data_IF_744464893213
#
_entry.id   IF_744464893213
#
_cell.length_a   1.000
_cell.length_b   1.000
_cell.length_c   1.000
_cell.angle_alpha   90.00
_cell.angle_beta   90.00
_cell.angle_gamma   90.00
#
_symmetry.space_group_name_H-M   'P 1'
#
loop_
_entity.id
_entity.type
_entity.pdbx_description
1 polymer ?
#
# COMPACT_ATOMS: atom_id res chain seq x y z
N UNK A 1 -17.07 6.06 2.25
CA UNK A 1 -17.58 7.10 2.81
C UNK A 1 -18.61 8.63 2.49
N UNK A 2 -17.85 9.26 0.81
CA UNK A 2 -18.30 9.86 0.06
C UNK A 2 -19.96 9.44 -0.14
N UNK A 3 -19.85 8.28 -0.98
CA UNK A 3 -21.65 7.66 -1.08
C UNK A 3 -22.48 7.86 -0.02
N UNK A 4 -22.23 7.41 1.41
CA UNK A 4 -22.56 7.36 2.05
C UNK A 4 -23.37 8.45 2.67
N UNK A 5 -22.32 9.85 2.83
CA UNK A 5 -22.72 10.76 3.09
C UNK A 5 -23.36 11.83 2.07
N UNK A 6 -23.09 11.10 1.00
CA UNK A 6 -24.13 11.65 -0.28
C UNK A 6 -25.60 11.28 -0.13
N UNK A 7 -25.65 10.06 0.20
CA UNK A 7 -27.33 9.36 0.48
C UNK A 7 -27.93 10.28 1.62
N UNK A 8 -26.92 11.32 2.59
CA UNK A 8 -27.52 11.76 3.83
C UNK A 8 -27.74 12.87 3.41
N UNK A 9 -27.77 13.43 2.02
CA UNK A 9 -28.05 14.62 1.13
C UNK A 9 -26.44 15.67 1.53
N UNK A 10 -25.24 15.36 2.18
CA UNK A 10 -24.52 16.12 2.41
C UNK A 10 -23.76 16.21 0.92
N UNK A 11 -23.50 17.47 0.70
CA UNK A 11 -21.91 18.02 -0.31
C UNK A 11 -20.89 17.54 0.40
N UNK A 12 -19.73 16.36 -0.82
CA UNK A 12 -19.12 15.82 -0.26
C UNK A 12 -17.56 16.08 -1.46
N UNK A 13 -16.39 16.10 -1.14
CA UNK A 13 -15.65 16.51 -2.23
C UNK A 13 -14.47 15.29 -1.62
N UNK A 14 -13.84 14.62 -2.60
CA UNK A 14 -12.42 14.06 -2.22
C UNK A 14 -11.75 14.89 -3.19
N UNK A 15 -10.34 14.84 -2.34
CA UNK A 15 -9.06 15.27 -2.68
C UNK A 15 -8.14 14.48 -2.24
N UNK A 16 -7.04 14.28 -3.65
CA UNK A 16 -5.83 13.20 -3.11
C UNK A 16 -4.60 13.66 -4.28
N UNK A 17 -3.56 14.63 -3.48
CA UNK A 17 -2.35 14.84 -4.59
C UNK A 17 -1.78 13.69 -5.08
N UNK A 18 -1.77 12.57 -4.73
CA UNK A 18 -1.33 11.58 -5.56
C UNK A 18 -1.62 11.36 -7.25
N UNK A 19 -0.95 10.67 -7.71
CA UNK A 19 -1.36 10.09 -9.00
C UNK A 19 -2.18 8.67 -8.82
N UNK A 20 -3.37 8.68 -9.44
CA UNK A 20 -4.20 7.55 -9.38
C UNK A 20 -3.65 6.17 -9.60
N UNK A 21 -3.47 5.27 -9.43
CA UNK A 21 -2.82 3.86 -9.83
C UNK A 21 -3.62 3.29 -11.22
N UNK A 22 -3.49 2.88 -12.04
CA UNK A 22 -4.22 2.48 -13.07
C UNK A 22 -5.60 1.30 -12.70
N UNK A 23 -4.79 0.49 -11.52
CA UNK A 23 -5.75 -0.52 -10.73
C UNK A 23 -6.75 -0.17 -10.30
N UNK A 24 -6.80 1.11 -9.61
CA UNK A 24 -7.87 2.18 -9.04
C UNK A 24 -8.42 2.95 -9.90
N UNK A 25 -8.02 3.29 -10.99
CA UNK A 25 -8.80 4.05 -12.11
C UNK A 25 -9.82 3.79 -12.34
N UNK A 26 -10.35 2.13 -12.89
CA UNK A 26 -11.24 1.37 -13.26
C UNK A 26 -12.42 1.42 -12.26
N UNK A 27 -12.60 2.33 -11.17
CA UNK A 27 -13.32 2.22 -10.62
C UNK A 27 -14.04 3.70 -10.97
N UNK A 28 -15.24 3.91 -10.99
CA UNK A 28 -16.38 4.77 -11.59
C UNK A 28 -15.78 6.28 -10.86
N UNK A 29 -15.97 5.95 -9.23
CA UNK A 29 -15.57 7.10 -8.40
C UNK A 29 -14.51 7.77 -8.51
N UNK A 30 -13.41 7.25 -8.92
CA UNK A 30 -12.10 8.08 -8.85
C UNK A 30 -12.11 8.85 -9.53
N UNK A 31 -12.81 9.02 -10.63
CA UNK A 31 -12.83 10.13 -11.87
C UNK A 31 -13.14 11.37 -11.02
N UNK A 32 -13.99 11.61 -10.08
CA UNK A 32 -14.01 12.58 -9.34
C UNK A 32 -13.58 12.79 -8.33
N UNK A 33 -12.15 12.37 -7.73
CA UNK A 33 -11.16 12.61 -7.16
C UNK A 33 -10.46 14.13 -7.85
N UNK A 34 -10.74 15.10 -6.45
CA UNK A 34 -10.04 16.48 -7.04
C UNK A 34 -8.71 16.49 -6.84
N UNK A 35 -8.27 17.10 -7.81
CA UNK A 35 -6.70 17.78 -7.84
C UNK A 35 -6.58 19.18 -7.16
N UNK A 36 -7.40 20.05 -6.63
CA UNK A 36 -7.18 21.10 -6.22
C UNK A 36 -8.51 21.66 -5.34
N UNK A 37 -8.32 22.54 -4.19
CA UNK A 37 -9.36 22.74 -3.52
C UNK A 37 -10.43 23.72 -4.30
N UNK A 38 -11.56 23.05 -4.10
CA UNK A 38 -12.58 23.55 -4.84
C UNK A 38 -13.79 24.49 -4.03
N UNK A 39 -13.55 24.75 -2.59
CA UNK A 39 -14.46 25.96 -1.87
C UNK A 39 -14.29 25.79 -0.01
N UNK A 40 -15.24 25.82 0.42
CA UNK A 40 -15.57 25.79 1.82
C UNK A 40 -16.58 24.75 2.05
N UNK A 41 -16.11 23.92 3.24
CA UNK A 41 -16.68 22.88 3.88
C UNK A 41 -17.07 22.72 5.04
N UNK A 42 -17.66 21.93 6.08
CA UNK A 42 -18.26 21.95 7.43
C UNK A 42 -17.41 21.21 7.85
N UNK A 43 -17.09 20.20 7.37
CA UNK A 43 -16.00 19.66 8.33
C UNK A 43 -14.79 18.37 6.77
N UNK A 44 -13.77 18.93 7.51
CA UNK A 44 -12.03 18.37 6.43
C UNK A 44 -11.92 16.86 7.12
N UNK A 45 -12.43 15.79 6.54
CA UNK A 45 -11.80 14.47 6.89
C UNK A 45 -10.72 14.18 6.17
N UNK A 46 -9.53 13.64 7.19
CA UNK A 46 -8.39 12.97 6.64
C UNK A 46 -8.72 11.32 7.14
N UNK A 47 -8.98 10.65 6.03
CA UNK A 47 -8.45 9.01 6.11
C UNK A 47 -7.82 8.43 5.68
N UNK A 48 -6.78 7.47 6.65
CA UNK A 48 -6.39 6.86 6.42
C UNK A 48 -4.50 7.34 6.15
N UNK A 49 -4.99 8.52 6.62
CA UNK A 49 -3.33 9.51 7.40
C UNK A 49 -2.84 9.29 8.82
N UNK A 50 -1.88 7.91 8.90
CA UNK A 50 -1.03 8.20 10.50
C UNK A 50 -0.70 9.41 11.06
N UNK A 51 -0.31 10.53 9.85
CA UNK A 51 0.05 11.61 10.58
C UNK A 51 -0.41 12.91 9.33
N UNK A 52 0.48 14.19 9.47
CA UNK A 52 -0.36 14.87 8.96
C UNK A 52 0.48 15.23 7.37
N UNK A 53 1.25 14.18 7.31
CA UNK A 53 2.71 14.75 6.22
C UNK A 53 2.09 13.74 4.99
N UNK A 54 0.91 12.79 5.54
CA UNK A 54 0.58 11.67 5.04
C UNK A 54 -0.63 12.85 4.02
N UNK A 55 -1.32 13.59 4.53
CA UNK A 55 -2.38 14.02 3.87
C UNK A 55 -1.48 15.40 2.53
N UNK A 56 -0.11 15.06 2.51
CA UNK A 56 0.82 15.51 1.40
C UNK A 56 0.49 16.84 1.19
N UNK A 57 0.12 17.37 -0.55
CA UNK A 57 0.07 18.81 -0.31
C UNK A 57 -1.22 19.81 -0.06
N UNK A 58 -2.13 19.19 0.86
CA UNK A 58 -2.83 19.54 0.86
C UNK A 58 -2.87 19.72 2.80
N UNK A 59 -1.87 19.90 3.43
CA UNK A 59 -1.38 19.51 4.88
C UNK A 59 -1.27 20.71 5.64
N UNK A 60 -0.63 21.82 5.07
CA UNK A 60 -0.84 23.31 5.15
C UNK A 60 -2.16 24.03 5.03
N UNK A 61 -3.24 23.39 3.90
CA UNK A 61 -4.13 23.90 4.22
C UNK A 61 -5.43 23.02 4.74
N UNK A 62 -5.03 21.92 4.92
CA UNK A 62 -5.64 21.18 6.44
C UNK A 62 -5.26 21.68 7.87
N UNK A 63 -4.24 22.22 8.03
CA UNK A 63 -4.45 22.93 9.53
C UNK A 63 -4.96 24.06 9.69
N UNK A 64 -5.41 24.44 8.21
CA UNK A 64 -5.42 26.61 8.56
C UNK A 64 -7.57 25.93 8.87
N UNK A 65 -7.55 24.43 8.75
CA UNK A 65 -9.41 24.54 9.22
C UNK A 65 -9.55 24.36 11.01
N UNK A 66 -10.66 25.20 11.43
CA UNK A 66 -11.30 24.45 12.44
C UNK A 66 -11.83 23.31 13.04
N UNK A 67 -12.52 22.80 11.87
CA UNK A 67 -13.38 21.74 11.94
C UNK A 67 -12.80 20.67 11.19
N UNK A 68 -11.90 19.61 12.16
CA UNK A 68 -11.48 18.86 11.33
C UNK A 68 -11.28 17.31 11.63
N UNK A 69 -11.30 16.13 11.19
CA UNK A 69 -11.50 14.73 12.10
C UNK A 69 -10.56 14.26 10.86
N UNK A 70 -9.92 12.84 11.86
CA UNK A 70 -8.67 11.82 11.22
C UNK A 70 -9.84 10.29 11.71
N UNK A 71 -9.56 9.75 10.31
CA UNK A 71 -10.26 8.16 10.71
C UNK A 71 -9.42 7.41 10.21
N UNK A 72 -8.43 6.58 11.06
CA UNK A 72 -7.34 5.71 10.89
C UNK A 72 -7.29 4.41 11.57
N UNK A 73 -6.52 3.68 11.16
CA UNK A 73 -6.01 2.42 11.93
C UNK A 73 -4.80 2.02 12.25
N UNK A 74 -4.21 3.22 11.75
CA UNK A 74 -2.74 3.04 11.95
C UNK A 74 -2.65 4.01 13.46
N UNK A 75 -1.21 3.04 14.02
CA UNK A 75 -0.79 4.53 15.53
C UNK A 75 0.09 5.95 15.10
N UNK A 76 -0.54 6.47 15.45
CA UNK A 76 0.11 7.42 14.86
C UNK A 76 -0.59 8.74 16.14
N UNK A 77 -0.06 9.93 15.70
CA UNK A 77 -0.18 11.62 16.32
C UNK A 77 -1.69 11.97 15.73
N UNK A 78 -2.39 12.29 17.12
CA UNK A 78 -3.49 13.22 16.87
C UNK A 78 -2.92 14.57 16.35
N UNK A 79 -3.68 14.27 15.34
CA UNK A 79 -3.23 16.17 14.42
C UNK A 79 -5.04 16.49 14.42
N UNK A 80 -5.92 15.72 14.40
CA UNK A 80 -7.30 16.80 14.03
C UNK A 80 -8.02 17.10 15.13
N UNK A 81 -8.63 18.41 15.25
CA UNK A 81 -9.65 17.90 16.59
C UNK A 81 -10.34 17.03 16.68
N UNK A 82 -10.72 16.40 15.76
CA UNK A 82 -11.67 15.14 16.20
C UNK A 82 -10.86 14.14 15.85
N UNK A 83 -10.61 12.87 16.25
CA UNK A 83 -9.82 11.50 16.11
C UNK A 83 -10.27 10.58 16.55
N UNK A 84 -10.61 9.64 15.21
CA UNK A 84 -11.21 7.96 15.49
C UNK A 84 -10.63 7.37 14.79
N UNK A 85 -9.47 6.72 15.87
CA UNK A 85 -8.14 6.06 15.57
C UNK A 85 -8.40 4.90 16.43
N UNK A 86 -8.24 3.48 15.74
CA UNK A 86 -8.97 1.95 15.72
C UNK A 86 -7.74 1.57 15.47
N UNK A 87 -7.08 0.62 16.39
CA UNK A 87 -6.36 -0.57 16.23
C UNK A 87 -6.23 -1.85 15.24
N UNK A 88 -7.66 -1.31 14.26
CA UNK A 88 -8.33 -2.38 12.68
C UNK A 88 -6.99 -2.81 12.05
N UNK A 89 -7.50 -3.57 11.32
CA UNK A 89 -7.04 -4.18 10.24
C UNK A 89 -7.21 -3.43 9.02
N UNK A 90 -7.68 -2.10 8.55
CA UNK A 90 -8.20 -1.47 7.70
C UNK A 90 -8.79 -0.37 8.27
N UNK A 91 -8.51 0.97 7.58
CA UNK A 91 -9.58 2.01 7.96
C UNK A 91 -10.86 2.31 7.51
N UNK A 92 -11.00 1.16 6.35
CA UNK A 92 -12.83 0.74 6.42
C UNK A 92 -13.32 0.14 7.51
N UNK A 93 -12.53 -0.57 8.11
CA UNK A 93 -13.47 -1.13 8.88
C UNK A 93 -14.27 -0.68 10.14
N UNK A 94 -13.30 1.10 10.15
CA UNK A 94 -13.70 2.16 10.95
C UNK A 94 -14.78 2.70 10.06
N UNK A 95 -14.92 2.92 8.79
CA UNK A 95 -15.70 3.62 8.20
C UNK A 95 -16.98 2.30 7.81
N UNK A 96 -17.05 1.06 8.22
CA UNK A 96 -18.13 0.30 8.41
C UNK A 96 -18.82 0.93 9.57
N UNK A 97 -18.30 0.54 10.44
CA UNK A 97 -18.76 0.72 11.68
C UNK A 97 -19.65 2.30 11.95
N UNK A 98 -19.61 3.20 11.42
CA UNK A 98 -19.79 4.58 11.04
C UNK A 98 -20.88 4.45 10.24
N UNK A 99 -20.64 3.46 9.18
CA UNK A 99 -22.03 3.89 8.56
C UNK A 99 -22.72 2.92 9.03
N UNK A 100 -22.76 1.47 10.04
CA UNK A 100 -23.79 1.24 10.75
C UNK A 100 -24.23 1.99 11.72
N UNK A 101 -23.48 2.73 12.57
CA UNK A 101 -24.10 3.55 13.55
C UNK A 101 -24.36 5.10 12.95
N UNK A 102 -24.63 5.30 11.97
CA UNK A 102 -25.97 6.06 11.03
C UNK A 102 -26.79 5.61 10.44
N UNK A 103 -26.97 4.66 10.64
CA UNK A 103 -28.08 3.77 9.94
C UNK A 103 -28.24 3.99 8.65
N UNK A 104 -27.11 3.80 7.96
CA UNK A 104 -27.45 3.66 6.83
C UNK A 104 -26.82 2.39 5.52
N UNK A 105 -28.12 1.76 5.06
CA UNK A 105 -28.13 1.07 4.05
C UNK A 105 -26.70 0.83 3.13
N UNK A 106 -25.66 -0.35 3.46
CA UNK A 106 -24.98 -0.39 2.34
C UNK A 106 -25.38 -0.91 0.91
N UNK A 107 -25.17 -0.39 0.01
CA UNK A 107 -25.80 -0.76 -1.62
C UNK A 107 -24.34 -1.70 -1.63
N UNK A 108 -24.24 -2.39 -3.16
CA UNK A 108 -23.08 -2.92 -3.66
C UNK A 108 -22.07 -2.35 -3.95
N UNK A 109 -21.78 -1.37 -4.14
CA UNK A 109 -21.14 -0.42 -4.74
C UNK A 109 -20.18 -0.01 -3.57
N UNK A 110 -20.90 0.60 -2.81
CA UNK A 110 -20.47 0.86 -0.83
C UNK A 110 -19.60 -0.36 -0.56
N UNK A 111 -20.40 -1.67 -0.45
CA UNK A 111 -19.57 -2.52 0.01
C UNK A 111 -18.48 -3.45 -0.55
N UNK A 112 -18.15 -3.00 -1.91
CA UNK A 112 -17.24 -3.52 -2.97
C UNK A 112 -15.93 -2.68 -2.87
N UNK A 113 -16.17 -1.43 -2.79
CA UNK A 113 -15.35 -0.30 -2.02
C UNK A 113 -14.68 -0.66 -0.73
N UNK A 114 -15.87 -0.85 0.69
CA UNK A 114 -15.18 -1.11 1.84
C UNK A 114 -14.25 -2.56 1.42
N UNK A 115 -15.16 -3.58 0.70
CA UNK A 115 -14.25 -4.63 1.06
C UNK A 115 -12.61 -4.86 0.29
N UNK A 116 -12.52 -3.81 -1.07
CA UNK A 116 -11.29 -3.67 -1.61
C UNK A 116 -10.19 -3.03 -0.58
N UNK A 117 -10.61 -2.14 -0.23
CA UNK A 117 -10.11 -1.63 1.40
C UNK A 117 -9.43 -2.60 2.27
N UNK A 118 -10.73 -3.36 2.90
CA UNK A 118 -10.20 -4.33 3.55
C UNK A 118 -9.51 -5.39 3.20
N UNK A 119 -9.65 -6.19 2.23
CA UNK A 119 -8.19 -6.78 1.03
C UNK A 119 -7.03 -6.52 1.15
N UNK A 120 -7.28 -5.36 0.32
CA UNK A 120 -5.45 -4.48 0.36
C UNK A 120 -4.99 -4.22 1.60
N UNK A 121 -5.23 -3.96 2.85
CA UNK A 121 -4.84 -3.84 3.88
C UNK A 121 -4.04 -5.11 4.52
N UNK A 122 -5.21 -6.32 4.36
CA UNK A 122 -4.82 -7.78 5.19
C UNK A 122 -4.52 -8.74 3.98
N UNK A 123 -3.45 -8.00 3.05
CA UNK A 123 -3.21 -8.55 1.65
C UNK A 123 -3.92 -9.86 1.04
N UNK A 124 -5.10 -9.42 1.48
CA UNK A 124 -6.36 -10.51 0.98
C UNK A 124 -6.52 -11.84 2.34
N UNK A 125 -6.47 -11.20 3.23
CA UNK A 125 -6.63 -11.89 4.50
C UNK A 125 -5.42 -13.02 4.91
N UNK A 126 -4.57 -12.83 4.36
CA UNK A 126 -3.15 -13.26 4.61
C UNK A 126 -1.99 -12.72 5.56
N UNK A 127 -2.42 -11.24 5.75
CA UNK A 127 -0.98 -10.67 6.60
C UNK A 127 -1.59 -11.15 8.24
N UNK A 128 -0.98 -10.82 9.23
CA UNK A 128 -1.38 -10.93 10.49
C UNK A 128 -1.81 -10.45 11.51
N UNK A 129 -2.02 -8.98 10.56
CA UNK A 129 -3.13 -8.15 11.29
C UNK A 129 -4.74 -8.13 10.84
N UNK A 130 -4.69 -9.68 9.64
CA UNK A 130 -6.41 -10.43 9.87
C UNK A 130 -6.77 -10.74 10.85
N UNK A 131 -8.07 -10.53 11.30
CA UNK A 131 -8.84 -11.15 12.80
C UNK A 131 -9.97 -11.49 12.57
N UNK A 132 -10.60 -12.59 13.46
CA UNK A 132 -12.04 -12.37 12.94
C UNK A 132 -12.89 -11.50 12.77
N UNK A 133 -12.73 -10.24 13.28
CA UNK A 133 -13.73 -9.04 12.51
C UNK A 133 -13.94 -8.61 11.45
N UNK A 134 -12.37 -9.13 10.48
CA UNK A 134 -12.37 -9.13 9.29
C UNK A 134 -13.04 -9.69 8.57
N UNK A 135 -13.00 -11.02 8.94
CA UNK A 135 -13.73 -11.96 8.15
C UNK A 135 -15.73 -11.76 8.30
N UNK A 136 -15.86 -11.49 9.54
CA UNK A 136 -16.97 -10.82 9.57
C UNK A 136 -17.44 -9.94 9.28
N UNK A 137 -17.18 -8.63 9.04
CA UNK A 137 -17.16 -7.78 7.79
C UNK A 137 -17.14 -8.04 6.59
N UNK A 138 -16.44 -8.93 6.36
CA UNK A 138 -16.08 -9.54 4.87
C UNK A 138 -17.54 -10.22 4.34
N UNK A 139 -17.66 -11.09 5.36
CA UNK A 139 -18.90 -12.25 5.05
C UNK A 139 -20.34 -11.11 4.71
N UNK A 140 -20.50 -9.81 5.71
CA UNK A 140 -21.69 -8.50 5.94
C UNK A 140 -21.30 -8.13 4.35
N UNK A 141 -20.29 -7.52 4.16
CA UNK A 141 -20.61 -7.32 2.92
C UNK A 141 -20.41 -7.79 1.39
N UNK A 142 -20.38 -9.45 1.56
CA UNK A 142 -20.87 -10.22 0.82
C UNK A 142 -22.44 -10.38 0.58
N UNK A 143 -23.01 -10.65 1.66
CA UNK A 143 -23.84 -10.20 1.77
C UNK A 143 -24.85 -8.84 0.94
N UNK A 144 -24.31 -7.92 1.52
CA UNK A 144 -24.56 -6.26 0.80
C UNK A 144 -23.90 -6.69 -1.01
N UNK A 145 -23.59 -8.00 -1.21
CA UNK A 145 -23.55 -8.20 -3.22
C UNK A 145 -21.97 -7.50 -2.98
N UNK A 146 -20.86 -7.32 -2.25
CA UNK A 146 -19.70 -6.88 -2.78
C UNK A 146 -19.42 -7.72 -3.94
N UNK A 147 -18.77 -6.95 -5.13
CA UNK A 147 -17.98 -7.56 -5.80
C UNK A 147 -16.68 -8.13 -5.96
N UNK A 148 -16.50 -9.46 -5.33
CA UNK A 148 -15.31 -9.96 -4.79
C UNK A 148 -14.10 -10.38 -5.62
N UNK A 149 -15.39 -11.08 -6.77
CA UNK A 149 -14.01 -11.24 -8.09
C UNK A 149 -13.31 -10.53 -8.57
N UNK A 150 -14.24 -9.03 -9.17
CA UNK A 150 -13.44 -7.99 -9.77
C UNK A 150 -12.67 -7.70 -8.90
N UNK A 151 -12.70 -7.41 -7.19
CA UNK A 151 -11.59 -6.23 -6.53
C UNK A 151 -10.14 -7.84 -6.03
N UNK A 152 -10.76 -9.01 -6.03
CA UNK A 152 -9.55 -10.06 -6.30
C UNK A 152 -8.80 -10.40 -7.63
N UNK A 153 -9.37 -10.18 -9.05
CA UNK A 153 -8.49 -9.73 -10.08
C UNK A 153 -7.91 -8.73 -10.15
N UNK A 154 -8.43 -7.55 -9.99
CA UNK A 154 -7.71 -6.37 -10.15
C UNK A 154 -6.59 -6.12 -9.15
N UNK A 155 -6.78 -6.63 -7.96
CA UNK A 155 -5.43 -6.14 -6.73
C UNK A 155 -4.14 -6.90 -7.00
N UNK A 156 -4.74 -8.70 -7.19
CA UNK A 156 -4.11 -10.03 -6.99
C UNK A 156 -3.83 -10.83 -8.25
N UNK A 157 -4.39 -10.55 -8.97
CA UNK A 157 -3.79 -11.53 -10.48
C UNK A 157 -4.39 -10.82 -11.65
N UNK A 158 -4.76 -9.93 -12.05
CA UNK A 158 -4.89 -9.23 -13.17
C UNK A 158 -3.05 -8.64 -13.36
N UNK A 159 -2.18 -9.30 -14.69
CA UNK A 159 -0.96 -9.06 -14.54
C UNK A 159 -0.65 -9.11 -16.05
N UNK A 160 0.01 -8.12 -17.00
CA UNK A 160 -0.07 -8.04 -18.42
C UNK A 160 0.88 -8.95 -18.87
N UNK A 161 0.88 -9.43 -19.97
CA UNK A 161 1.82 -10.59 -20.65
C UNK A 161 3.49 -9.98 -20.50
N UNK A 162 3.71 -8.01 -20.77
CA UNK A 162 4.38 -7.71 -20.55
C UNK A 162 5.46 -7.99 -18.57
N UNK A 163 4.47 -7.64 -17.66
CA UNK A 163 5.02 -8.01 -16.14
C UNK A 163 4.90 -9.33 -16.03
N UNK A 164 4.21 -10.44 -16.62
CA UNK A 164 4.81 -11.67 -16.85
C UNK A 164 6.33 -12.19 -17.34
N UNK A 165 6.55 -11.60 -18.47
CA UNK A 165 7.92 -12.24 -18.93
C UNK A 165 9.00 -10.91 -18.48
N UNK A 166 8.93 -10.11 -17.92
CA UNK A 166 9.61 -8.82 -16.65
C UNK A 166 9.71 -10.19 -15.95
N UNK A 167 9.07 -10.70 -15.06
CA UNK A 167 8.72 -11.66 -13.95
C UNK A 167 9.82 -12.82 -13.72
N UNK A 168 9.36 -13.65 -14.87
CA UNK A 168 10.36 -14.63 -15.36
C UNK A 168 11.41 -14.52 -15.69
N UNK A 169 12.14 -13.43 -16.40
CA UNK A 169 13.63 -12.72 -16.81
C UNK A 169 14.32 -12.58 -15.50
N UNK A 170 13.46 -11.70 -14.63
CA UNK A 170 14.49 -11.41 -13.19
C UNK A 170 13.99 -12.62 -12.02
N UNK A 171 13.42 -13.32 -12.07
CA UNK A 171 13.34 -14.63 -11.14
C UNK A 171 14.63 -15.61 -11.32
N UNK A 172 14.53 -16.01 -12.99
CA UNK A 172 15.14 -16.37 -13.87
C UNK A 172 16.59 -16.38 -13.25
N UNK A 173 17.06 -15.35 -12.86
CA UNK A 173 18.85 -14.58 -12.06
C UNK A 173 18.66 -14.48 -10.79
N UNK A 174 17.69 -15.04 -10.23
CA UNK A 174 17.35 -14.39 -8.45
C UNK A 174 18.96 -15.25 -8.03
N UNK A 175 19.56 -14.06 -7.06
CA UNK A 175 21.00 -14.52 -6.54
C UNK A 175 20.16 -15.44 -4.72
N UNK A 176 21.06 -16.12 -4.40
CA UNK A 176 21.32 -16.54 -3.00
C UNK A 176 22.35 -16.06 -2.08
N UNK A 177 22.01 -16.47 -0.76
CA UNK A 177 23.40 -15.79 -0.01
C UNK A 177 22.74 -16.40 1.45
N UNK A 178 24.08 -16.43 2.13
CA UNK A 178 24.17 -17.17 3.63
C UNK A 178 22.83 -18.47 3.52
N UNK A 179 23.45 -19.52 3.12
CA UNK A 179 23.23 -21.02 3.15
C UNK A 179 21.41 -20.99 2.55
N UNK A 180 21.02 -19.97 1.72
CA UNK A 180 19.71 -19.91 0.90
C UNK A 180 18.81 -19.14 2.31
N UNK A 181 19.47 -18.36 3.08
CA UNK A 181 18.68 -17.72 3.78
C UNK A 181 18.44 -16.42 3.38
N UNK A 182 18.77 -15.32 2.35
CA UNK A 182 18.86 -14.23 1.82
C UNK A 182 18.61 -14.38 0.11
N UNK A 183 17.97 -14.35 -0.26
CA UNK A 183 17.09 -14.09 -2.01
C UNK A 183 17.14 -12.79 -2.09
N UNK A 184 18.09 -12.24 -3.46
CA UNK A 184 18.24 -11.33 -4.10
C UNK A 184 17.94 -11.31 -5.10
N UNK A 185 16.60 -10.41 -5.74
CA UNK A 185 16.33 -10.02 -7.33
C UNK A 185 16.60 -8.52 -7.40
N UNK A 186 17.11 -8.65 -8.66
CA UNK A 186 17.37 -7.10 -9.52
C UNK A 186 16.18 -6.85 -10.58
N UNK A 187 15.86 -5.86 -10.84
CA UNK A 187 15.68 -5.35 -12.07
C UNK A 187 16.20 -4.27 -12.92
N UNK A 188 17.25 -4.18 -14.25
CA UNK A 188 17.59 -3.28 -14.51
C UNK A 188 16.67 -2.13 -15.31
N UNK A 189 16.98 -0.95 -15.07
CA UNK A 189 16.42 0.15 -16.35
C UNK A 189 16.41 -0.52 -17.80
N UNK A 190 17.52 -1.39 -18.55
CA UNK A 190 17.00 -2.09 -19.77
C UNK A 190 16.23 -3.14 -19.44
N UNK A 191 15.63 -3.97 -18.58
CA UNK A 191 14.96 -4.80 -18.09
C UNK A 191 13.37 -4.24 -18.71
N UNK A 192 13.26 -3.11 -18.06
CA UNK A 192 12.09 -2.40 -17.77
C UNK A 192 12.00 -1.84 -19.34
N UNK A 193 13.02 -1.07 -19.83
CA UNK A 193 12.62 -0.53 -21.59
C UNK A 193 12.48 -1.61 -22.23
N UNK A 194 13.03 -3.00 -22.39
CA UNK A 194 12.53 -4.03 -23.05
C UNK A 194 11.07 -4.76 -23.32
N UNK A 195 10.65 -4.09 -21.97
CA UNK A 195 9.00 -4.81 -21.76
C UNK A 195 8.29 -3.84 -21.36
N UNK A 196 8.22 -2.12 -22.02
CA UNK A 196 7.80 -0.85 -22.10
C UNK A 196 6.87 -0.29 -20.56
N UNK A 197 7.63 -0.89 -19.81
CA UNK A 197 6.81 -0.62 -18.24
C UNK A 197 7.70 0.33 -17.44
N UNK A 198 7.01 0.60 -16.22
CA UNK A 198 7.40 1.67 -15.69
C UNK A 198 7.68 0.88 -14.20
N UNK A 199 9.17 1.36 -13.47
CA UNK A 199 9.44 0.85 -12.44
C UNK A 199 8.50 0.40 -11.14
N UNK A 200 7.22 1.46 -10.90
CA UNK A 200 5.96 0.92 -9.88
C UNK A 200 5.79 -0.34 -9.95
N UNK A 201 5.78 -0.94 -11.11
CA UNK A 201 5.29 -2.18 -11.12
C UNK A 201 6.06 -3.32 -10.29
N UNK A 202 7.57 -2.84 -10.03
CA UNK A 202 8.40 -3.57 -9.59
C UNK A 202 8.07 -4.10 -7.89
N UNK A 203 6.68 -3.60 -7.53
CA UNK A 203 6.88 -3.31 -6.18
C UNK A 203 5.96 -4.83 -5.63
N UNK A 204 5.47 -5.64 -6.37
CA UNK A 204 5.55 -7.02 -5.88
C UNK A 204 6.30 -8.28 -6.29
N UNK A 205 7.23 -7.63 -6.85
CA UNK A 205 8.64 -8.82 -7.05
C UNK A 205 9.22 -9.20 -6.09
N UNK A 206 9.63 -8.52 -4.90
CA UNK A 206 10.48 -8.69 -4.29
C UNK A 206 9.57 -9.92 -2.74
N UNK A 207 8.42 -10.55 -3.92
CA UNK A 207 7.63 -11.57 -2.77
C UNK A 207 8.26 -12.54 -3.42
N UNK A 208 8.22 -12.89 -4.69
CA UNK A 208 9.26 -14.05 -5.25
C UNK A 208 11.06 -14.33 -4.51
N UNK A 209 11.15 -13.80 -4.02
CA UNK A 209 12.06 -13.56 -3.27
C UNK A 209 11.81 -14.17 -1.63
N UNK A 210 11.23 -13.42 -0.89
CA UNK A 210 10.82 -13.76 0.28
C UNK A 210 10.10 -15.19 0.39
N UNK A 211 9.39 -15.45 -0.44
CA UNK A 211 8.11 -16.78 -0.65
C UNK A 211 8.60 -18.03 -0.56
N UNK A 212 10.20 -17.77 -0.89
CA UNK A 212 11.32 -19.23 -0.83
C UNK A 212 11.27 -19.75 0.75
N UNK A 213 10.81 -21.28 1.22
CA UNK A 213 10.61 -22.08 2.42
C UNK A 213 12.11 -21.39 3.26
N UNK A 214 13.07 -21.32 2.50
CA UNK A 214 14.23 -20.67 3.69
C UNK A 214 14.98 -19.96 3.49
N UNK A 215 14.36 -18.83 2.82
CA UNK A 215 14.36 -17.41 3.45
C UNK A 215 13.81 -16.87 4.56
N UNK A 216 14.59 -15.61 4.99
CA UNK A 216 14.43 -14.89 6.25
C UNK A 216 14.41 -13.94 5.74
N UNK A 217 15.12 -13.53 4.57
CA UNK A 217 15.16 -11.86 3.91
C UNK A 217 15.01 -12.47 2.15
N UNK A 218 14.03 -11.10 1.73
CA UNK A 218 14.17 -11.51 0.48
C UNK A 218 13.77 -9.70 0.13
N UNK A 219 15.23 -9.39 -0.90
CA UNK A 219 15.09 -8.21 -1.58
C UNK A 219 15.19 -8.22 -3.09
N UNK A 220 14.39 -6.61 -3.16
CA UNK A 220 14.38 -6.57 -4.68
C UNK A 220 14.89 -4.70 -5.04
N UNK A 221 15.96 -5.36 -5.85
CA UNK A 221 16.38 -3.89 -6.11
C UNK A 221 16.08 -3.42 -8.12
N UNK A 222 15.55 -2.28 -7.99
CA UNK A 222 14.70 -1.61 -8.88
C UNK A 222 15.40 -0.67 -9.72
N UNK A 223 16.42 -0.47 -10.64
CA UNK A 223 16.80 0.84 -11.17
C UNK A 223 15.76 1.56 -11.65
N UNK A 224 15.94 2.41 -11.04
CA UNK A 224 14.84 3.99 -11.86
C UNK A 224 14.97 5.40 -12.49
N UNK A 225 16.40 4.88 -12.24
CA UNK A 225 17.20 5.81 -13.15
C UNK A 225 18.94 5.55 -12.82
N UNK A 226 19.77 5.94 -13.89
CA UNK A 226 21.22 5.59 -14.20
C UNK A 226 21.79 5.49 -12.88
N UNK A 227 22.10 3.99 -12.66
CA UNK A 227 22.67 3.87 -11.47
C UNK A 227 22.27 4.33 -9.79
N UNK A 228 20.86 4.67 -10.15
CA UNK A 228 20.27 4.95 -8.82
C UNK A 228 18.58 3.81 -8.91
N UNK A 229 18.73 3.30 -7.49
CA UNK A 229 17.89 2.13 -7.19
C UNK A 229 17.22 2.19 -6.00
N UNK A 230 16.12 2.13 -6.40
CA UNK A 230 14.90 1.56 -5.28
C UNK A 230 15.06 0.02 -4.58
N UNK A 231 15.15 0.34 -3.54
CA UNK A 231 15.37 -1.30 -2.57
C UNK A 231 14.52 -1.53 -2.03
N UNK A 232 13.42 -2.77 -2.25
CA UNK A 232 12.51 -3.53 -1.60
C UNK A 232 12.73 -4.68 -0.60
N UNK A 233 12.64 -4.65 0.89
CA UNK A 233 12.95 -6.00 1.51
C UNK A 233 12.14 -5.97 2.49
N UNK A 234 12.13 -7.47 2.41
CA UNK A 234 10.90 -8.59 2.99
C UNK A 234 11.46 -9.47 4.19
N UNK A 235 10.83 -9.11 5.42
CA UNK A 235 11.73 -10.18 6.48
C UNK A 235 10.75 -11.21 6.87
N UNK A 236 11.17 -12.31 7.17
CA UNK A 236 10.93 -13.80 7.80
C UNK A 236 11.11 -13.57 9.21
N UNK A 237 10.71 -13.32 10.28
CA UNK A 237 11.36 -13.17 11.63
C UNK A 237 12.79 -12.37 11.98
N UNK A 238 12.66 -11.42 10.61
CA UNK A 238 13.97 -10.83 10.43
C UNK A 238 13.96 -9.02 10.37
N UNK A 239 14.10 -8.49 10.95
CA UNK A 239 13.79 -7.17 10.63
C UNK A 239 15.06 -6.48 9.69
N UNK A 240 14.03 -6.01 8.45
CA UNK A 240 14.90 -5.23 7.54
C UNK A 240 14.74 -3.82 7.52
N UNK A 241 13.70 -3.38 8.60
CA UNK A 241 13.60 -2.04 8.60
C UNK A 241 15.20 -1.40 9.39
N UNK A 242 15.52 -2.00 10.13
CA UNK A 242 17.24 -1.83 10.51
C UNK A 242 18.09 -1.83 9.56
N UNK A 243 17.93 -2.76 8.44
CA UNK A 243 18.76 -2.56 7.18
C UNK A 243 18.63 -1.85 6.40
N UNK A 244 17.19 -1.28 6.14
CA UNK A 244 17.21 -0.05 5.49
C UNK A 244 17.47 1.26 5.95
N UNK A 245 17.29 1.36 7.34
CA UNK A 245 18.34 2.48 7.79
C UNK A 245 19.23 2.66 7.55
N UNK A 246 20.15 1.78 8.21
CA UNK A 246 21.69 2.06 7.10
C UNK A 246 21.61 3.09 6.42
N UNK A 247 20.90 3.11 5.26
CA UNK A 247 21.12 3.48 3.74
C UNK A 247 19.94 4.66 3.63
N UNK A 248 19.70 5.32 5.46
CA UNK A 248 18.53 6.55 4.62
C UNK A 248 17.37 6.06 4.45
N UNK A 249 16.84 4.81 4.41
CA UNK A 249 15.26 4.46 4.15
C UNK A 249 14.89 4.00 5.81
N UNK A 250 13.65 3.56 5.62
CA UNK A 250 12.64 2.96 6.54
C UNK A 250 11.56 1.88 5.95
N UNK A 251 10.68 2.08 6.87
CA UNK A 251 9.28 1.47 7.14
C UNK A 251 8.95 0.64 8.45
N UNK A 252 8.31 -0.47 8.01
CA UNK A 252 7.47 -1.57 9.07
C UNK A 252 8.85 -2.93 9.54
N UNK A 253 9.01 -3.40 10.44
CA UNK A 253 9.63 -4.36 10.93
C UNK A 253 10.01 -5.72 9.81
N UNK A 254 9.03 -6.26 9.01
CA UNK A 254 8.86 -7.15 8.01
C UNK A 254 9.11 -6.23 6.74
N UNK A 255 8.82 -5.45 6.15
CA UNK A 255 8.59 -4.51 5.04
C UNK A 255 9.25 -3.42 5.24
N UNK A 256 10.06 -3.04 4.54
CA UNK A 256 10.90 -1.63 4.34
C UNK A 256 11.79 -1.22 3.06
N UNK A 257 11.95 -0.32 2.73
CA UNK A 257 12.70 0.22 1.86
C UNK A 257 13.84 1.49 1.83
N UNK A 258 14.36 1.19 0.44
CA UNK A 258 15.84 2.77 0.48
C UNK A 258 15.89 2.62 -1.14
N UNK A 259 16.66 4.32 -0.89
CA UNK A 259 17.10 4.31 -2.00
C UNK A 259 19.25 4.29 -2.45
N UNK A 260 19.75 3.78 -2.81
CA UNK A 260 21.07 3.89 -2.65
C UNK A 260 21.15 3.76 -4.27
N UNK A 261 22.57 4.59 -4.42
CA UNK A 261 23.28 5.03 -5.80
C UNK A 261 24.54 4.29 -5.98
N UNK A 262 25.10 4.19 -7.28
CA UNK A 262 26.31 3.41 -7.61
C UNK A 262 26.52 2.48 -8.22
N UNK A 263 26.96 1.69 -8.71
CA UNK A 263 27.13 0.38 -9.83
C UNK A 263 26.55 -0.38 -8.94
N UNK A 264 25.55 -1.36 -9.72
CA UNK A 264 24.48 -2.66 -9.70
C UNK A 264 25.07 -3.27 -8.35
N UNK A 265 26.47 -3.72 -9.12
CA UNK A 265 27.43 -5.04 -7.78
C UNK A 265 27.57 -4.08 -7.04
N UNK A 266 27.88 -3.20 -6.51
CA UNK A 266 28.47 -2.39 -5.30
C UNK A 266 27.42 -2.51 -4.35
N UNK A 267 26.12 -1.46 -5.03
CA UNK A 267 24.78 -2.09 -4.10
C UNK A 267 24.66 -2.87 -3.67
N UNK A 268 24.84 -4.16 -4.66
CA UNK A 268 24.39 -5.40 -4.12
C UNK A 268 25.25 -5.89 -2.88
N UNK A 269 26.76 -5.86 -3.15
CA UNK A 269 27.64 -6.03 -2.23
C UNK A 269 27.39 -5.48 -0.94
N UNK A 270 27.01 -4.15 -0.62
CA UNK A 270 26.70 -3.21 0.62
C UNK A 270 25.37 -3.67 0.66
N UNK A 271 24.47 -4.06 0.53
CA UNK A 271 23.37 -4.40 0.92
C UNK A 271 23.57 -6.12 1.64
N UNK A 272 24.10 -7.06 0.45
CA UNK A 272 24.66 -8.66 1.27
C UNK A 272 25.38 -8.43 2.64
N UNK A 273 26.50 -7.36 2.76
CA UNK A 273 27.28 -7.43 3.83
C UNK A 273 26.11 -6.76 5.02
N UNK A 274 25.62 -5.68 4.66
CA UNK A 274 24.86 -5.42 5.87
C UNK A 274 24.00 -6.26 6.61
N UNK A 275 23.44 -7.09 5.80
CA UNK A 275 22.63 -8.43 6.07
C UNK A 275 23.04 -9.30 6.61
N UNK A 276 24.30 -9.32 6.29
CA UNK A 276 25.23 -10.59 6.64
C UNK A 276 25.41 -10.51 8.83
N UNK A 277 25.79 -9.14 9.10
CA UNK A 277 25.85 -8.91 10.47
C UNK A 277 24.84 -8.99 11.44
N UNK A 278 23.16 -9.73 10.60
CA UNK A 278 22.27 -9.58 11.71
C UNK A 278 21.94 -11.06 11.45
N UNK A 279 21.98 -11.81 10.07
CA UNK A 279 21.57 -12.96 9.47
C UNK A 279 21.82 -14.77 10.23
#
# INVERSE_FOLDING_TARGET
>A
MKLVLQKLGKKVAVFCDSAMSERISVFEETSSILKEFDGKYDLYVAVDCGDIFRVGEFSSLYNSFSETLTIDHHGGEYFSKYNCLKGYASSCQIVYEIIKELNVEIDSKTATYLYMGLCTDTGNFAHNNTDSDSFFMAGNLCECGADIEKVYRIFFRDVTLAETKLQAKVVGRMRSYYDNRMFLIYVTKNDLDEFGLDPSITSGIVSYAIDINTAKVGVCICEFAENDYKVSMRGKNFSVREVCAEFGGGGHMYAAGCKISGFLEDVIEKIVRVVGYTI
#
